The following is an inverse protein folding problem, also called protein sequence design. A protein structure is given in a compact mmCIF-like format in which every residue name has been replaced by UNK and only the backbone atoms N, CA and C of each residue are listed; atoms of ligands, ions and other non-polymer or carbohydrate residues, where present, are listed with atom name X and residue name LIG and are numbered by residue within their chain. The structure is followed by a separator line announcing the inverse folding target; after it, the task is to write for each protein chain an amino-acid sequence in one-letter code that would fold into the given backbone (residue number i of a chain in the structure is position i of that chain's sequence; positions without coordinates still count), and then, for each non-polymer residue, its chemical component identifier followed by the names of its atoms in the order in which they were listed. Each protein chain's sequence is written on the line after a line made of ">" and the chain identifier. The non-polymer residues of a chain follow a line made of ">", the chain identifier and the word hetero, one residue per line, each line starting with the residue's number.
data_IF_621689910966
#
_entry.id   IF_621689910966
#
_cell.length_a   1.000
_cell.length_b   1.000
_cell.length_c   1.000
_cell.angle_alpha   90.00
_cell.angle_beta   90.00
_cell.angle_gamma   90.00
#
_symmetry.space_group_name_H-M   'P 1'
#
loop_
_entity.id
_entity.type
_entity.pdbx_description
1 polymer ?
#
# COMPACT_ATOMS: atom_id res chain seq x y z
N UNK A 1 -0.38 26.29 5.64
CA UNK A 1 -0.75 24.51 6.24
C UNK A 1 0.87 24.37 7.25
N UNK A 2 0.92 23.36 8.33
CA UNK A 2 1.80 22.61 9.04
C UNK A 2 2.49 21.67 7.89
N UNK A 3 3.92 21.62 8.52
CA UNK A 3 4.53 20.30 7.74
C UNK A 3 4.21 19.55 8.36
N UNK A 4 3.81 18.30 7.39
CA UNK A 4 3.81 16.79 7.51
C UNK A 4 5.08 16.29 7.90
N UNK A 5 4.76 15.01 8.77
CA UNK A 5 5.97 14.19 9.12
C UNK A 5 6.25 13.66 7.62
N UNK A 6 5.18 13.42 7.05
CA UNK A 6 5.31 12.39 5.82
C UNK A 6 4.24 12.95 4.70
N UNK A 7 4.37 13.32 3.21
CA UNK A 7 3.89 12.65 2.42
C UNK A 7 3.91 11.42 1.56
N UNK A 8 2.76 11.17 1.70
CA UNK A 8 2.69 9.83 0.88
C UNK A 8 2.04 9.89 -1.10
N UNK A 9 2.89 10.01 -1.86
CA UNK A 9 2.49 10.51 -3.20
C UNK A 9 2.64 9.15 -3.96
N UNK A 10 0.71 8.81 -4.99
CA UNK A 10 0.87 8.03 -5.69
C UNK A 10 1.19 8.42 -6.71
N UNK A 11 1.90 7.89 -7.99
CA UNK A 11 2.38 8.30 -9.15
C UNK A 11 0.74 7.77 -10.40
N UNK A 12 0.68 8.13 -11.27
CA UNK A 12 0.36 7.31 -12.55
C UNK A 12 1.53 6.46 -13.34
N UNK A 13 0.82 5.24 -13.83
CA UNK A 13 1.96 4.38 -14.55
C UNK A 13 3.05 4.96 -15.39
N UNK A 14 2.69 5.99 -16.10
CA UNK A 14 3.14 6.74 -16.92
C UNK A 14 3.23 7.63 -16.70
N UNK A 15 4.05 9.14 -16.25
CA UNK A 15 3.60 10.25 -16.04
C UNK A 15 3.24 11.62 -17.33
N UNK A 16 3.75 10.99 -18.28
CA UNK A 16 3.31 12.23 -19.61
C UNK A 16 2.57 11.38 -20.33
N UNK A 17 1.56 10.33 -19.55
CA UNK A 17 0.73 10.07 -20.13
C UNK A 17 -0.58 10.77 -21.00
N UNK A 18 -0.28 12.21 -20.81
CA UNK A 18 -1.08 13.22 -20.93
C UNK A 18 -0.53 13.88 -22.33
N UNK A 19 0.57 13.65 -22.37
CA UNK A 19 1.45 14.91 -23.96
C UNK A 19 1.83 13.31 -24.88
N UNK A 20 1.76 11.76 -24.97
CA UNK A 20 1.90 11.09 -25.36
C UNK A 20 1.44 9.96 -25.82
N UNK A 21 0.70 9.81 -27.31
CA UNK A 21 -0.12 8.42 -27.56
C UNK A 21 0.85 7.32 -26.67
N UNK A 22 -0.37 6.42 -25.78
CA UNK A 22 0.17 5.37 -25.27
C UNK A 22 -0.94 4.39 -25.76
N UNK A 23 -0.02 2.84 -26.19
CA UNK A 23 -0.62 1.91 -26.34
C UNK A 23 -0.33 1.20 -25.25
N UNK A 24 -1.75 1.13 -24.27
CA UNK A 24 -2.36 0.60 -22.71
C UNK A 24 -2.15 -0.96 -22.92
N UNK A 25 -1.38 -1.62 -22.71
CA UNK A 25 -1.27 -3.38 -23.01
C UNK A 25 -2.63 -3.63 -21.82
N UNK A 26 -2.85 -5.03 -21.41
CA UNK A 26 -4.05 -5.69 -20.32
C UNK A 26 -3.38 -5.13 -18.79
N UNK A 27 -2.14 -4.20 -18.85
CA UNK A 27 -2.09 -3.63 -17.12
C UNK A 27 -2.80 -3.78 -16.22
N UNK A 28 -4.49 -2.99 -16.43
CA UNK A 28 -4.98 -2.89 -15.46
C UNK A 28 -6.51 -3.93 -15.52
N UNK A 29 -6.30 -5.08 -16.34
CA UNK A 29 -7.35 -6.19 -16.11
C UNK A 29 -8.02 -6.40 -15.31
N UNK A 30 -6.97 -6.40 -14.23
CA UNK A 30 -7.09 -7.25 -12.90
C UNK A 30 -7.51 -6.54 -11.70
N UNK A 31 -7.54 -4.87 -11.63
CA UNK A 31 -7.85 -4.42 -10.27
C UNK A 31 -8.38 -3.41 -10.82
N UNK A 32 -9.28 -2.70 -10.08
CA UNK A 32 -10.38 -1.45 -10.38
C UNK A 32 -9.65 -0.27 -10.79
N UNK A 33 -8.95 -0.35 -11.68
CA UNK A 33 -8.20 1.01 -12.31
C UNK A 33 -8.05 1.07 -13.90
N UNK A 34 -7.98 2.59 -14.27
CA UNK A 34 -8.17 2.57 -15.58
C UNK A 34 -6.30 2.40 -16.07
N UNK A 35 -5.76 1.91 -17.05
CA UNK A 35 -4.27 1.56 -17.43
C UNK A 35 -3.19 2.77 -17.27
N UNK A 36 -3.65 3.99 -16.61
CA UNK A 36 -3.10 4.89 -15.95
C UNK A 36 -2.45 4.46 -14.31
N UNK A 37 -3.17 3.20 -13.55
CA UNK A 37 -3.15 3.00 -12.68
C UNK A 37 -2.86 4.06 -11.61
N UNK A 38 -4.58 4.50 -11.28
CA UNK A 38 -4.59 5.94 -10.63
C UNK A 38 -5.12 4.84 -9.24
N UNK A 39 -5.13 3.35 -8.80
CA UNK A 39 -5.14 3.28 -7.77
C UNK A 39 -4.10 3.28 -6.69
N UNK A 40 -3.85 3.92 -5.76
CA UNK A 40 -2.90 3.78 -4.89
C UNK A 40 -3.01 2.69 -3.84
N UNK A 41 -2.02 1.90 -3.47
CA UNK A 41 -1.92 0.95 -2.58
C UNK A 41 -2.59 0.91 -1.74
N UNK A 42 -3.26 -0.21 -1.27
CA UNK A 42 -3.89 -0.48 0.02
C UNK A 42 -3.09 -0.30 1.24
N UNK A 43 -1.57 -0.06 1.04
CA UNK A 43 -0.21 -0.11 1.84
C UNK A 43 -0.10 1.31 2.88
N UNK A 44 -0.61 2.42 1.42
CA UNK A 44 -0.82 3.58 1.96
C UNK A 44 -1.88 3.71 3.45
N UNK A 45 -2.92 2.83 2.84
CA UNK A 45 -3.69 3.60 4.49
C UNK A 45 -3.62 3.21 5.65
N UNK A 46 -2.51 1.91 5.22
CA UNK A 46 -2.14 1.11 6.42
C UNK A 46 -1.34 1.60 6.97
N UNK A 47 -0.13 2.31 6.46
CA UNK A 47 1.04 3.30 6.50
C UNK A 47 0.83 4.35 7.26
N UNK A 48 -0.78 5.26 7.02
CA UNK A 48 -1.31 6.27 7.53
C UNK A 48 -1.68 6.47 9.27
N UNK A 49 -2.39 5.27 9.10
CA UNK A 49 -2.99 4.30 9.92
C UNK A 49 -1.92 4.39 11.39
N UNK A 50 -1.38 3.23 11.01
CA UNK A 50 0.05 2.87 11.83
C UNK A 50 0.37 4.44 12.21
N UNK A 51 1.21 5.26 11.31
CA UNK A 51 2.36 6.13 11.61
C UNK A 51 1.57 7.08 12.58
N UNK A 52 0.27 7.10 12.40
CA UNK A 52 -0.66 8.50 13.09
C UNK A 52 -0.87 7.86 14.12
N UNK A 53 -1.04 6.91 14.50
CA UNK A 53 -1.06 6.38 16.01
C UNK A 53 -0.16 6.21 16.59
N UNK A 54 0.91 6.35 15.71
CA UNK A 54 2.63 6.75 16.67
C UNK A 54 2.93 8.30 16.75
N UNK A 55 2.09 9.19 16.78
CA UNK A 55 2.07 10.31 16.56
C UNK A 55 2.73 11.61 15.80
N UNK A 56 2.41 10.52 14.28
CA UNK A 56 3.22 10.98 13.45
C UNK A 56 2.21 12.03 11.94
N UNK A 57 2.61 12.63 11.55
CA UNK A 57 1.59 13.70 11.02
C UNK A 57 1.42 13.21 9.29
N UNK A 58 0.68 12.44 8.39
CA UNK A 58 0.61 11.79 7.01
C UNK A 58 -0.41 12.47 6.06
N UNK A 59 -0.22 12.77 5.24
CA UNK A 59 -0.89 13.02 4.08
C UNK A 59 -0.52 11.74 2.89
N UNK A 60 -1.71 11.39 2.20
CA UNK A 60 -1.94 11.12 1.21
C UNK A 60 -2.07 11.68 -0.26
N UNK A 61 -1.73 11.76 -1.40
CA UNK A 61 -2.02 12.34 -2.59
C UNK A 61 -2.30 11.58 -3.93
N UNK A 62 -3.15 11.47 -3.74
CA UNK A 62 -3.01 10.79 -5.64
C UNK A 62 -2.68 11.16 -6.89
N UNK A 63 -1.63 12.04 -6.76
CA UNK A 63 -1.42 12.52 -7.67
C UNK A 63 -1.74 11.95 -9.35
N UNK A 64 -1.77 10.76 -9.53
CA UNK A 64 -2.52 10.16 -10.61
C UNK A 64 -4.04 10.66 -10.84
N UNK A 65 -4.60 10.30 -9.88
CA UNK A 65 -6.16 10.80 -9.90
C UNK A 65 -7.07 12.19 -10.49
N UNK A 66 -6.17 12.99 -9.15
CA UNK A 66 -5.96 14.20 -9.49
C UNK A 66 -5.28 14.66 -11.18
N UNK A 67 -4.49 13.93 -11.61
CA UNK A 67 -4.21 13.93 -13.39
C UNK A 67 -4.77 13.39 -14.28
N UNK A 68 -6.06 12.50 -13.63
CA UNK A 68 -7.29 11.64 -14.55
C UNK A 68 -8.23 12.72 -14.62
N UNK A 69 -8.51 13.21 -13.58
CA UNK A 69 -10.03 14.48 -13.86
C UNK A 69 -9.67 15.01 -13.89
N UNK A 70 -8.32 16.31 -14.17
CA UNK A 70 -8.41 17.53 -13.89
C UNK A 70 -7.22 17.36 -15.45
N UNK A 71 -7.03 17.20 -16.55
CA UNK A 71 -6.75 18.04 -17.74
C UNK A 71 -5.40 19.11 -17.45
N UNK A 72 -6.06 20.18 -16.86
CA UNK A 72 -4.97 21.15 -16.87
C UNK A 72 -4.52 21.38 -15.43
N UNK A 73 -4.32 19.85 -14.51
CA UNK A 73 -3.28 19.77 -13.58
C UNK A 73 -2.48 19.82 -13.76
N UNK A 74 -1.80 21.09 -13.24
CA UNK A 74 -0.26 21.57 -12.65
C UNK A 74 0.32 20.63 -11.59
N UNK A 75 0.89 19.50 -11.93
CA UNK A 75 1.88 18.75 -11.14
C UNK A 75 3.10 19.03 -10.12
N UNK A 76 4.05 19.85 -11.36
CA UNK A 76 5.19 20.88 -10.70
C UNK A 76 4.51 21.94 -9.97
N UNK A 77 3.56 23.01 -10.66
CA UNK A 77 2.99 24.14 -9.46
C UNK A 77 2.54 23.37 -8.15
N UNK A 78 1.71 22.28 -8.07
CA UNK A 78 1.27 21.60 -7.02
C UNK A 78 2.13 21.03 -5.59
N UNK A 79 3.72 20.21 -6.73
CA UNK A 79 4.43 19.94 -6.04
C UNK A 79 5.40 20.33 -5.26
N UNK A 80 5.43 21.19 -5.65
CA UNK A 80 6.62 22.45 -5.49
C UNK A 80 5.84 23.54 -4.01
N UNK A 81 4.78 23.22 -3.76
CA UNK A 81 3.97 24.03 -2.75
C UNK A 81 4.16 23.18 -1.69
N UNK A 82 4.49 21.96 -1.72
CA UNK A 82 4.49 21.04 -0.40
C UNK A 82 5.15 20.94 0.29
N UNK A 83 5.10 21.07 1.72
CA UNK A 83 5.86 21.08 2.62
C UNK A 83 6.05 19.24 3.83
N UNK A 84 7.28 19.18 4.03
CA UNK A 84 6.86 17.81 4.81
C UNK A 84 8.58 17.23 5.05
N UNK A 85 8.74 16.51 6.12
CA UNK A 85 9.91 15.97 6.13
C UNK A 85 10.76 15.23 5.40
N UNK A 86 10.10 14.41 5.30
CA UNK A 86 9.32 13.70 3.91
C UNK A 86 9.09 12.70 2.72
N UNK A 87 9.24 12.70 1.98
CA UNK A 87 8.24 11.95 1.12
C UNK A 87 8.29 10.66 0.38
N UNK A 88 7.21 10.06 0.68
CA UNK A 88 7.26 8.46 0.13
C UNK A 88 6.33 8.34 -1.07
N UNK A 89 7.38 7.41 -1.64
CA UNK A 89 6.24 7.15 -2.80
C UNK A 89 6.08 5.70 -3.14
N UNK A 90 5.27 5.06 -3.82
CA UNK A 90 5.13 3.85 -3.60
C UNK A 90 5.44 3.40 -5.41
N UNK A 91 6.51 2.29 -5.13
CA UNK A 91 6.65 1.26 -6.67
C UNK A 91 6.36 -0.17 -6.04
N UNK A 92 4.91 -0.24 -5.77
CA UNK A 92 4.34 -1.52 -5.57
C UNK A 92 3.70 -2.36 -6.29
N UNK A 93 4.08 -1.63 -7.98
CA UNK A 93 4.19 -2.91 -8.87
C UNK A 93 5.40 -2.68 -9.65
N UNK A 94 5.90 -2.91 -10.72
CA UNK A 94 6.62 -2.18 -11.84
C UNK A 94 6.22 -1.41 -12.94
N UNK A 95 4.72 -1.41 -13.07
CA UNK A 95 3.88 -0.58 -14.02
C UNK A 95 3.79 0.77 -13.32
N UNK A 96 4.22 1.18 -12.09
CA UNK A 96 4.59 2.66 -11.53
C UNK A 96 5.90 3.05 -11.64
N UNK A 97 6.66 2.60 -12.25
CA UNK A 97 8.05 3.05 -12.15
C UNK A 97 8.16 4.06 -12.64
N UNK A 98 8.05 4.32 -13.60
CA UNK A 98 8.32 5.41 -14.46
C UNK A 98 7.93 6.26 -13.68
N UNK A 99 6.36 6.49 -13.86
CA UNK A 99 5.99 7.71 -12.52
C UNK A 99 6.09 8.09 -11.60
N UNK A 100 6.72 6.91 -11.09
CA UNK A 100 7.41 7.47 -9.46
C UNK A 100 8.20 8.05 -9.54
N UNK A 101 9.80 7.34 -10.29
CA UNK A 101 10.96 8.25 -10.57
C UNK A 101 10.78 9.41 -11.10
N UNK A 102 9.65 10.05 -11.96
CA UNK A 102 9.63 11.01 -12.87
C UNK A 102 9.24 11.90 -11.29
N UNK A 103 8.49 12.01 -10.23
CA UNK A 103 7.16 12.75 -9.17
C UNK A 103 8.76 12.90 -8.25
N UNK A 104 9.39 11.47 -8.76
CA UNK A 104 10.74 11.91 -7.17
C UNK A 104 11.71 12.50 -7.52
N UNK A 105 11.90 12.40 -8.99
CA UNK A 105 12.63 13.52 -9.75
C UNK A 105 12.82 15.01 -9.42
N UNK A 106 11.25 15.15 -10.05
CA UNK A 106 10.50 16.50 -9.82
C UNK A 106 10.48 16.91 -8.36
N UNK A 107 10.20 16.15 -7.08
CA UNK A 107 9.97 16.54 -5.91
C UNK A 107 11.52 16.82 -5.39
N UNK A 108 12.41 16.14 -6.00
CA UNK A 108 13.86 16.49 -5.32
C UNK A 108 14.50 18.11 -6.18
N UNK A 109 14.15 18.34 -7.33
CA UNK A 109 13.86 19.41 -7.56
C UNK A 109 14.06 20.95 -7.17
N UNK A 110 12.62 20.43 -6.59
CA UNK A 110 11.82 21.68 -5.40
C UNK A 110 11.86 21.76 -4.05
N UNK A 111 12.76 20.28 -4.05
CA UNK A 111 12.61 20.28 -2.03
C UNK A 111 14.12 19.77 -2.05
N UNK A 112 15.20 20.32 -2.65
CA UNK A 112 16.75 19.28 -2.92
C UNK A 112 17.14 18.56 -1.17
N UNK A 113 16.57 19.40 -0.39
CA UNK A 113 17.16 18.79 1.26
C UNK A 113 15.75 17.85 2.05
N UNK A 114 14.45 17.71 1.30
CA UNK A 114 14.13 16.52 1.74
C UNK A 114 14.42 15.12 1.26
N UNK A 115 14.41 14.26 2.08
CA UNK A 115 14.52 13.47 1.66
C UNK A 115 13.15 12.35 0.79
N UNK A 116 13.24 11.37 -0.24
CA UNK A 116 12.96 10.65 -0.72
C UNK A 116 12.80 9.28 -0.49
N UNK A 117 11.88 8.77 -0.53
CA UNK A 117 11.73 7.25 0.41
C UNK A 117 10.84 6.75 -0.75
N UNK A 118 11.61 5.25 -1.70
CA UNK A 118 10.83 4.53 -2.14
C UNK A 118 9.83 3.46 -1.36
N UNK A 119 9.01 2.80 -1.63
CA UNK A 119 8.90 1.54 -0.77
C UNK A 119 7.64 0.72 -2.20
N UNK A 120 7.16 -0.68 -1.35
CA UNK A 120 6.31 -1.81 -2.48
C UNK A 120 7.18 -2.75 -2.88
N UNK A 121 6.51 -3.54 -3.31
CA UNK A 121 7.33 -5.01 -3.76
C UNK A 121 8.28 -4.72 -4.85
N UNK A 122 8.25 -4.15 -6.16
CA UNK A 122 9.35 -3.78 -6.97
C UNK A 122 10.30 -2.63 -6.41
N UNK A 123 9.91 -1.77 -5.53
CA UNK A 123 10.59 -1.45 -4.68
C UNK A 123 12.18 -2.05 -4.09
N UNK A 124 11.57 -3.22 -3.29
CA UNK A 124 12.25 -4.00 -2.25
C UNK A 124 12.95 -5.03 -3.39
N UNK A 125 12.67 -5.35 -4.49
CA UNK A 125 13.09 -6.08 -5.13
C UNK A 125 14.59 -5.70 -6.05
N UNK A 126 14.17 -4.56 -6.17
CA UNK A 126 15.01 -3.25 -6.88
C UNK A 126 16.10 -1.96 -5.83
N UNK A 127 16.21 -2.54 -4.84
CA UNK A 127 16.41 -1.67 -3.82
C UNK A 127 17.79 -0.79 -4.19
N UNK A 128 18.77 -1.75 -4.50
CA UNK A 128 19.52 -0.92 -4.42
C UNK A 128 20.31 -0.50 -6.16
N UNK A 129 19.40 -0.89 -7.18
CA UNK A 129 19.81 -0.52 -8.62
C UNK A 129 18.69 0.62 -8.33
N UNK A 130 18.10 1.04 -7.72
CA UNK A 130 17.32 2.69 -7.71
C UNK A 130 18.03 3.56 -6.86
N UNK A 131 19.07 3.01 -5.69
CA UNK A 131 19.76 3.95 -5.16
C UNK A 131 20.47 4.12 -6.45
N UNK A 132 21.91 2.72 -7.58
CA UNK A 132 22.98 3.00 -7.95
C UNK A 132 22.68 4.03 -8.97
N UNK A 133 21.28 4.80 -9.69
CA UNK A 133 21.04 4.68 -10.90
C UNK A 133 20.15 6.19 -10.43
N UNK A 134 19.54 6.15 -9.71
CA UNK A 134 18.54 7.82 -9.51
C UNK A 134 18.98 8.60 -7.98
N UNK A 135 19.97 9.12 -8.81
CA UNK A 135 20.77 10.16 -7.27
C UNK A 135 19.62 11.02 -6.48
N UNK A 136 18.37 11.16 -7.20
CA UNK A 136 16.85 11.98 -6.42
C UNK A 136 16.31 11.10 -5.56
N UNK A 137 16.66 9.52 -5.18
CA UNK A 137 16.37 8.98 -4.48
C UNK A 137 17.30 8.58 -3.32
N UNK A 138 16.84 9.08 -2.24
CA UNK A 138 17.86 8.23 -0.93
C UNK A 138 17.02 7.56 0.15
N UNK A 139 16.16 6.67 -0.13
CA UNK A 139 16.46 5.70 0.84
C UNK A 139 14.97 4.78 0.24
N UNK A 140 15.71 3.22 0.19
CA UNK A 140 14.16 2.73 0.10
C UNK A 140 14.38 1.53 1.42
N UNK A 141 12.87 1.16 1.27
CA UNK A 141 12.28 1.08 2.79
C UNK A 141 11.14 -0.60 2.25
N UNK A 142 12.25 -1.75 2.53
CA UNK A 142 12.12 -2.85 2.26
C UNK A 142 10.82 -3.71 2.43
N UNK A 143 10.40 -4.73 2.08
CA UNK A 143 9.18 -5.86 2.28
C UNK A 143 7.80 -5.28 1.84
N UNK A 144 7.20 -6.76 2.88
CA UNK A 144 6.14 -6.69 2.74
C UNK A 144 5.21 -5.78 3.36
N UNK A 145 5.98 -5.40 4.96
CA UNK A 145 5.46 -4.69 5.80
C UNK A 145 6.57 -4.22 6.48
N UNK A 146 6.19 -2.60 6.50
CA UNK A 146 7.27 -1.43 6.33
C UNK A 146 7.00 -0.42 7.16
N UNK A 147 5.69 -0.33 8.09
CA UNK A 147 4.85 0.58 8.69
C UNK A 147 6.00 1.04 10.01
N UNK A 148 6.32 -0.26 10.72
CA UNK A 148 7.23 -0.05 11.91
C UNK A 148 8.62 0.90 11.84
N UNK A 149 9.37 -0.09 9.99
CA UNK A 149 10.85 0.70 10.14
C UNK A 149 10.40 2.00 9.16
N UNK A 150 9.13 2.70 8.81
CA UNK A 150 9.12 3.50 8.58
C UNK A 150 9.09 4.70 9.42
N UNK A 151 8.42 4.30 10.98
CA UNK A 151 8.70 4.69 11.95
C UNK A 151 9.97 5.36 12.60
N UNK A 152 10.90 4.54 12.62
CA UNK A 152 12.11 4.65 12.82
C UNK A 152 12.74 5.27 11.86
N UNK A 153 12.41 5.07 10.66
CA UNK A 153 13.48 5.95 10.06
C UNK A 153 12.50 7.75 9.98
N UNK A 154 11.63 7.83 9.93
CA UNK A 154 11.27 9.42 10.34
C UNK A 154 11.39 9.66 11.52
N UNK A 155 11.50 9.02 12.46
CA UNK A 155 12.73 9.70 14.21
C UNK A 155 13.87 10.05 13.70
N UNK A 156 14.30 8.94 13.03
CA UNK A 156 15.80 9.05 13.08
C UNK A 156 16.24 10.17 12.39
N UNK A 157 15.54 10.33 11.67
CA UNK A 157 15.60 11.97 10.49
C UNK A 157 15.08 13.09 11.22
N UNK A 158 14.55 12.96 11.90
CA UNK A 158 13.58 14.31 13.02
C UNK A 158 15.14 14.15 14.01
N UNK A 159 15.89 13.29 14.27
CA UNK A 159 16.47 13.42 15.28
C UNK A 159 18.04 13.38 15.31
N UNK A 160 18.37 13.20 13.54
CA UNK A 160 18.96 13.14 13.77
C UNK A 160 20.54 11.86 14.02
N UNK A 161 19.51 10.68 13.86
CA UNK A 161 20.38 9.57 14.58
C UNK A 161 21.17 8.69 13.31
N UNK A 162 21.73 7.95 13.83
CA UNK A 162 22.17 6.71 12.94
C UNK A 162 21.17 6.08 12.35
N UNK A 163 21.60 5.87 10.81
CA UNK A 163 20.75 4.96 10.21
C UNK A 163 20.74 3.17 9.84
N UNK A 164 21.63 2.51 10.90
CA UNK A 164 22.45 1.53 11.05
C UNK A 164 21.37 0.71 11.16
N UNK A 165 20.39 0.93 12.17
CA UNK A 165 20.17 0.22 13.19
C UNK A 165 18.17 0.15 12.89
N UNK A 166 17.84 0.70 11.75
CA UNK A 166 16.96 0.57 11.01
C UNK A 166 16.56 -0.43 10.22
N UNK A 167 15.53 -1.40 10.11
CA UNK A 167 15.35 -2.74 9.85
C UNK A 167 15.25 -2.40 8.78
N UNK A 168 15.11 -3.73 7.43
CA UNK A 168 14.75 -3.59 6.01
C UNK A 168 15.19 -2.03 5.24
N UNK A 169 15.83 -0.97 6.04
CA UNK A 169 16.50 0.00 5.42
C UNK A 169 17.71 0.05 3.91
N UNK A 170 17.37 0.21 2.80
CA UNK A 170 18.34 0.30 2.30
C UNK A 170 19.01 2.01 1.97
N UNK A 171 20.23 2.46 1.86
CA UNK A 171 20.21 3.74 1.72
C UNK A 171 22.04 4.22 1.21
N UNK A 172 22.46 5.51 1.16
CA UNK A 172 23.82 5.91 0.84
C UNK A 172 24.53 6.02 1.97
N UNK A 173 25.34 5.59 1.73
CA UNK A 173 26.40 6.29 3.19
C UNK A 173 27.68 6.42 2.46
N UNK A 174 27.15 8.10 2.18
CA UNK A 174 28.54 8.92 3.01
C UNK A 174 29.27 9.81 1.58
N UNK A 175 29.94 8.48 0.85
CA UNK A 175 31.28 8.27 -0.11
C UNK A 175 30.74 7.31 -1.16
N UNK A 176 29.13 7.42 -1.68
CA UNK A 176 29.24 6.40 -3.00
C UNK A 176 28.93 5.15 -2.99
N UNK A 177 29.30 4.08 -1.06
CA UNK A 177 28.77 3.16 -0.90
C UNK A 177 26.89 3.13 -0.83
N UNK A 178 26.65 1.73 -1.07
CA UNK A 178 24.82 1.52 -0.82
C UNK A 178 25.07 0.63 0.44
N UNK A 179 24.59 0.76 1.33
CA UNK A 179 24.01 -0.49 2.49
C UNK A 179 22.74 -0.64 2.19
N UNK A 180 22.41 -1.44 2.80
CA UNK A 180 21.08 -2.57 3.04
C UNK A 180 21.57 -3.11 4.30
N UNK A 181 20.60 -2.65 5.03
CA UNK A 181 20.24 -3.37 6.68
C UNK A 181 19.88 -4.52 6.84
N UNK A 182 20.05 -5.31 7.53
CA UNK A 182 18.85 -6.60 7.60
C UNK A 182 17.46 -6.28 7.26
N UNK A 183 16.89 -7.50 6.56
CA UNK A 183 15.46 -7.36 6.24
C UNK A 183 15.03 -8.45 7.73
N UNK A 184 14.63 -7.54 8.71
CA UNK A 184 14.27 -8.62 10.19
C UNK A 184 12.91 -7.90 10.66
N UNK A 185 12.51 -6.73 10.09
CA UNK A 185 11.27 -6.43 10.56
C UNK A 185 10.29 -7.07 9.31
N UNK A 186 10.03 -8.65 10.00
CA UNK A 186 8.65 -9.40 8.88
C UNK A 186 7.49 -9.98 10.26
N UNK A 187 6.67 -9.20 10.55
CA UNK A 187 5.79 -9.81 11.29
C UNK A 187 5.38 -10.79 10.84
N UNK A 188 4.74 -12.05 11.80
CA UNK A 188 3.66 -13.26 11.47
C UNK A 188 2.94 -13.13 11.75
N UNK A 189 2.52 -12.11 12.41
CA UNK A 189 0.96 -12.09 12.04
C UNK A 189 0.24 -10.45 12.20
N UNK A 190 -0.95 -10.03 11.52
CA UNK A 190 -1.11 -8.67 10.68
C UNK A 190 -1.93 -7.89 12.10
N UNK A 191 -1.90 -8.56 12.97
CA UNK A 191 -2.91 -7.88 13.78
C UNK A 191 -2.67 -6.46 14.11
N UNK A 192 -1.86 -5.99 14.65
CA UNK A 192 -1.27 -4.55 15.06
C UNK A 192 -1.62 -3.82 13.53
N UNK A 193 -2.03 -4.64 12.13
CA UNK A 193 -1.92 -3.58 10.82
C UNK A 193 -3.33 -3.44 10.43
N UNK A 194 -3.64 -2.15 10.89
CA UNK A 194 -4.77 -2.24 10.25
C UNK A 194 -5.43 -1.48 9.41
N UNK A 195 -6.35 -1.56 9.00
CA UNK A 195 -6.83 -0.44 7.38
C UNK A 195 -8.73 -0.30 7.82
N UNK A 196 -8.46 1.28 8.04
CA UNK A 196 -9.49 1.51 8.68
C UNK A 196 -9.95 2.94 7.68
N UNK A 197 -10.99 2.50 6.93
CA UNK A 197 -11.56 3.14 6.28
C UNK A 197 -12.25 4.68 6.89
N UNK A 198 -12.15 4.39 7.79
CA UNK A 198 -12.89 5.86 8.91
C UNK A 198 -11.91 6.28 8.67
N UNK A 199 -10.51 6.14 9.12
CA UNK A 199 -9.21 7.04 9.19
C UNK A 199 -9.34 8.13 7.46
N UNK A 200 -9.38 7.26 6.29
CA UNK A 200 -9.27 7.56 5.21
C UNK A 200 -10.33 8.64 4.88
N UNK A 201 -11.78 8.71 5.61
CA UNK A 201 -12.64 9.62 5.37
C UNK A 201 -12.51 10.57 6.28
N UNK A 202 -11.92 10.77 7.36
CA UNK A 202 -11.67 11.90 8.18
C UNK A 202 -10.42 12.84 7.57
N UNK A 203 -9.52 11.89 6.61
CA UNK A 203 -8.43 12.48 6.14
C UNK A 203 -8.94 13.62 4.38
N UNK A 204 -10.09 12.91 3.81
CA UNK A 204 -10.44 13.72 3.13
C UNK A 204 -11.37 14.99 3.46
N UNK A 205 -11.67 14.79 4.77
CA UNK A 205 -12.55 16.08 5.10
C UNK A 205 -11.45 16.97 6.00
N UNK A 206 -10.35 16.27 6.56
CA UNK A 206 -9.28 17.35 7.66
C UNK A 206 -8.73 18.35 6.20
N UNK A 207 -8.27 17.54 4.85
CA UNK A 207 -7.45 18.07 3.72
C UNK A 207 -8.26 18.84 2.95
N UNK A 208 -9.58 18.61 2.76
CA UNK A 208 -10.44 19.10 1.66
C UNK A 208 -9.54 18.54 0.36
N UNK A 209 -9.36 17.32 0.15
CA UNK A 209 -8.65 16.55 -0.86
C UNK A 209 -9.94 15.88 -0.95
N UNK A 210 -10.71 15.50 -1.70
CA UNK A 210 -11.98 14.29 -1.65
C UNK A 210 -11.08 13.42 -2.96
N UNK A 211 -9.97 14.09 -4.23
CA UNK A 211 -9.59 13.56 -5.00
C UNK A 211 -8.45 13.07 -4.82
N UNK A 212 -7.67 13.70 -3.42
CA UNK A 212 -6.11 13.07 -3.46
C UNK A 212 -6.53 11.99 -2.38
N UNK A 213 -7.21 11.86 -2.05
CA UNK A 213 -7.84 10.30 -0.71
C UNK A 213 -8.63 9.50 -1.63
N UNK A 214 -9.00 9.38 -2.93
CA UNK A 214 -10.15 8.85 -3.63
C UNK A 214 -9.04 7.54 -4.28
N UNK A 215 -9.61 6.37 -4.05
CA UNK A 215 -9.08 5.03 -4.55
C UNK A 215 -8.80 5.19 -6.04
N UNK A 216 -9.83 5.01 -6.45
CA UNK A 216 -10.22 4.73 -8.14
C UNK A 216 -11.07 5.61 -8.92
N UNK A 217 -11.01 5.84 -10.18
CA UNK A 217 -11.66 6.45 -10.54
C UNK A 217 -13.45 6.63 -10.75
N UNK A 218 -13.60 5.83 -10.59
CA UNK A 218 -15.33 5.03 -10.36
C UNK A 218 -15.56 4.82 -9.18
N UNK A 219 -15.20 5.50 -7.72
CA UNK A 219 -15.35 5.14 -6.77
C UNK A 219 -16.51 5.26 -6.00
N UNK A 220 -16.81 6.34 -6.56
CA UNK A 220 -18.31 6.89 -6.07
C UNK A 220 -19.51 6.54 -6.63
N UNK A 221 -19.08 5.96 -7.73
CA UNK A 221 -20.22 4.92 -8.94
C UNK A 221 -20.14 3.73 -8.40
N UNK A 222 -19.34 2.70 -8.33
CA UNK A 222 -19.38 1.83 -8.00
C UNK A 222 -18.06 1.57 -7.07
N UNK A 223 -18.24 1.74 -5.58
CA UNK A 223 -17.58 1.80 -4.42
C UNK A 223 -17.28 0.11 -4.25
N UNK A 224 -16.36 -0.13 -4.10
CA UNK A 224 -15.71 -1.85 -4.08
C UNK A 224 -14.65 -1.68 -2.76
N UNK A 225 -15.32 -1.89 -1.22
CA UNK A 225 -13.93 -2.04 -0.30
C UNK A 225 -13.25 -3.86 -0.37
N UNK A 226 -11.74 -3.44 0.33
CA UNK A 226 -11.14 -4.69 0.51
C UNK A 226 -10.71 -4.93 2.09
N UNK A 227 -10.61 -6.36 2.25
CA UNK A 227 -10.15 -6.49 3.97
C UNK A 227 -8.91 -7.76 3.39
N UNK A 228 -8.11 -7.48 3.96
CA UNK A 228 -6.87 -8.39 3.95
C UNK A 228 -6.68 -10.24 4.98
N UNK A 229 -6.71 -10.92 4.62
CA UNK A 229 -6.99 -12.20 5.84
C UNK A 229 -5.08 -12.40 5.68
N UNK A 230 -4.15 -12.11 5.08
CA UNK A 230 -2.72 -12.09 5.01
C UNK A 230 -1.49 -11.38 4.17
N UNK A 231 -0.45 -11.36 4.14
CA UNK A 231 0.72 -11.12 3.30
C UNK A 231 1.22 -11.95 3.59
N UNK A 232 1.72 -12.20 2.31
CA UNK A 232 2.51 -13.68 1.98
C UNK A 232 1.32 -14.87 0.99
N UNK A 233 2.02 -15.79 0.78
CA UNK A 233 0.76 -17.15 0.07
C UNK A 233 2.23 -18.71 0.52
N UNK A 234 1.24 -18.99 0.59
CA UNK A 234 1.85 -20.69 0.62
C UNK A 234 2.01 -21.44 -0.70
N UNK A 235 1.69 -20.74 -1.87
CA UNK A 235 1.96 -21.48 -2.77
C UNK A 235 3.21 -21.02 -3.48
N UNK A 236 3.45 -21.90 -4.38
CA UNK A 236 4.91 -21.71 -5.39
C UNK A 236 4.50 -21.19 -6.87
N UNK A 237 2.99 -20.64 -7.48
CA UNK A 237 2.72 -20.39 -8.24
C UNK A 237 4.18 -19.82 -9.55
N UNK A 238 4.53 -20.39 -10.45
CA UNK A 238 6.06 -19.91 -11.16
C UNK A 238 5.58 -18.44 -11.71
N UNK A 239 4.55 -18.30 -12.11
CA UNK A 239 4.56 -16.51 -12.51
C UNK A 239 4.26 -15.46 -11.52
N UNK A 240 4.11 -16.01 -10.25
CA UNK A 240 3.23 -15.27 -9.17
C UNK A 240 4.33 -14.40 -8.78
N UNK A 241 4.41 -12.96 -8.74
CA UNK A 241 5.31 -12.62 -7.45
C UNK A 241 4.58 -12.47 -6.36
N UNK A 242 3.71 -13.16 -6.06
CA UNK A 242 2.95 -13.31 -4.98
C UNK A 242 3.54 -14.70 -4.19
N UNK A 243 4.23 -15.25 -4.89
CA UNK A 243 4.42 -17.06 -3.99
C UNK A 243 5.24 -16.72 -3.38
N UNK A 244 5.36 -17.89 -2.31
CA UNK A 244 5.50 -18.19 -1.06
C UNK A 244 7.06 -18.39 -1.50
N UNK A 245 7.91 -18.89 -2.63
CA UNK A 245 9.29 -18.21 -2.63
C UNK A 245 9.76 -17.01 -2.84
N UNK A 246 9.13 -16.21 -4.08
CA UNK A 246 9.42 -15.07 -4.20
C UNK A 246 9.29 -13.91 -2.52
N UNK A 247 8.22 -14.01 -1.94
CA UNK A 247 7.71 -13.48 -0.69
C UNK A 247 9.14 -13.64 0.07
N UNK A 248 9.97 -15.17 0.20
CA UNK A 248 11.01 -15.42 1.48
C UNK A 248 12.18 -15.17 0.48
N UNK A 249 12.24 -15.22 -0.91
CA UNK A 249 13.76 -14.52 -1.57
C UNK A 249 13.59 -12.86 -1.27
N UNK A 250 12.57 -12.16 -1.76
CA UNK A 250 12.54 -10.97 -1.54
C UNK A 250 12.36 -9.71 -0.35
N UNK A 251 11.62 -10.48 0.67
CA UNK A 251 11.04 -9.93 1.85
C UNK A 251 10.67 -10.75 3.15
N UNK A 252 12.46 -11.54 2.92
CA UNK A 252 12.65 -12.57 4.05
C UNK A 252 11.05 -13.18 4.60
N UNK A 253 10.44 -13.71 3.89
CA UNK A 253 8.68 -14.24 5.02
C UNK A 253 8.63 -15.63 4.29
N UNK A 254 9.23 -15.99 5.51
CA UNK A 254 9.22 -17.76 5.42
C UNK A 254 7.81 -17.94 5.74
N UNK A 255 6.49 -17.99 5.81
CA UNK A 255 5.86 -17.90 6.38
C UNK A 255 4.51 -16.74 6.35
N UNK A 256 2.67 -17.19 5.68
CA UNK A 256 2.25 -15.69 5.58
C UNK A 256 2.08 -14.98 6.97
N UNK A 257 1.76 -13.78 7.20
CA UNK A 257 1.27 -13.25 8.13
C UNK A 257 -0.27 -13.00 8.04
N UNK A 258 -1.14 -13.79 8.88
CA UNK A 258 -2.46 -13.92 9.33
C UNK A 258 -2.87 -13.01 9.81
N UNK A 259 -3.99 -12.13 9.76
CA UNK A 259 -4.68 -11.22 10.79
C UNK A 259 -5.20 -12.23 11.21
N UNK A 260 -5.66 -11.93 12.92
CA UNK A 260 -6.74 -12.97 13.49
C UNK A 260 -7.76 -13.00 12.78
N UNK A 261 -8.67 -14.05 12.76
CA UNK A 261 -10.22 -14.14 11.98
C UNK A 261 -11.11 -13.60 12.67
N UNK A 262 -11.10 -13.60 13.83
CA UNK A 262 -12.61 -12.20 14.63
C UNK A 262 -12.16 -10.78 14.25
N UNK A 263 -10.78 -10.67 14.37
CA UNK A 263 -10.64 -8.76 14.34
C UNK A 263 -10.84 -8.68 12.41
N UNK A 264 -10.44 -9.61 11.57
CA UNK A 264 -11.02 -9.78 10.19
C UNK A 264 -12.65 -9.27 10.36
N UNK A 265 -13.25 -10.21 10.61
CA UNK A 265 -14.38 -9.87 10.51
C UNK A 265 -15.02 -8.90 11.28
N UNK A 266 -13.89 -7.84 12.54
CA UNK A 266 -14.41 -7.37 13.09
C UNK A 266 -14.12 -5.74 11.71
N UNK A 267 -13.33 -6.14 10.99
CA UNK A 267 -12.82 -4.71 9.79
C UNK A 267 -14.11 -4.78 8.99
N UNK A 268 -14.75 -6.18 8.87
CA UNK A 268 -16.20 -6.22 8.01
C UNK A 268 -16.83 -5.31 8.84
N UNK A 269 -17.20 -5.37 9.77
CA UNK A 269 -18.07 -4.69 10.42
C UNK A 269 -18.39 -3.00 10.76
N UNK A 270 -17.21 -2.70 10.58
CA UNK A 270 -16.52 -1.44 10.71
C UNK A 270 -17.17 -0.77 9.09
N UNK A 271 -16.46 -1.74 8.09
CA UNK A 271 -16.67 -0.90 7.06
C UNK A 271 -18.44 -0.98 6.97
N UNK A 272 -19.16 -2.11 7.29
CA UNK A 272 -20.50 -2.37 6.84
C UNK A 272 -21.92 -1.25 7.77
N UNK A 273 -21.08 -0.45 8.84
CA UNK A 273 -21.59 0.34 9.97
C UNK A 273 -21.08 1.93 9.01
N UNK A 274 -20.23 1.83 7.75
CA UNK A 274 -20.18 2.79 7.56
C UNK A 274 -20.37 3.38 5.74
N UNK A 275 -20.06 2.28 5.28
CA UNK A 275 -19.96 2.19 3.81
C UNK A 275 -21.25 0.88 3.44
N UNK A 276 -21.79 1.11 2.32
CA UNK A 276 -23.06 0.30 1.53
C UNK A 276 -22.08 -0.46 0.48
N UNK A 277 -21.37 -0.53 0.52
CA UNK A 277 -20.56 -0.88 -0.66
C UNK A 277 -19.91 -2.77 -0.70
N UNK A 278 -19.49 -3.12 -1.64
CA UNK A 278 -19.19 -4.70 -1.99
C UNK A 278 -18.01 -4.61 -1.03
N UNK A 279 -17.62 -5.92 0.01
CA UNK A 279 -16.43 -6.15 0.71
C UNK A 279 -15.74 -7.22 -0.15
N UNK A 280 -14.43 -7.46 -0.47
CA UNK A 280 -13.77 -7.88 -0.86
C UNK A 280 -12.77 -8.91 0.07
N UNK A 281 -12.94 -10.00 0.24
CA UNK A 281 -11.78 -10.24 1.20
C UNK A 281 -10.79 -11.23 0.20
N UNK A 282 -9.86 -10.01 0.33
CA UNK A 282 -8.35 -10.71 -0.56
C UNK A 282 -7.42 -11.55 0.59
N UNK A 283 -7.38 -12.91 -0.21
CA UNK A 283 -6.31 -13.59 0.53
C UNK A 283 -7.37 -15.53 0.70
N UNK A 284 -7.07 -16.46 0.12
CA UNK A 284 -8.14 -17.61 0.91
C UNK A 284 -8.02 -17.63 2.01
N UNK A 285 -9.22 -17.61 2.83
CA UNK A 285 -9.57 -17.89 3.97
C UNK A 285 -9.20 -19.42 4.76
N UNK A 286 -8.95 -19.84 3.92
CA UNK A 286 -8.86 -21.46 3.87
C UNK A 286 -7.24 -22.02 3.99
N UNK A 287 -6.42 -20.55 3.54
CA UNK A 287 -5.16 -20.87 3.43
C UNK A 287 -4.48 -20.94 4.81
N UNK A 288 -4.74 -20.65 5.82
CA UNK A 288 -4.19 -20.80 7.21
C UNK A 288 -4.60 -22.51 7.82
N UNK A 289 -5.46 -22.42 6.81
CA UNK A 289 -6.05 -24.36 7.33
C UNK A 289 -7.23 -24.30 7.65
N UNK A 290 -8.56 -25.51 8.40
CA UNK A 290 -10.14 -24.94 8.49
C UNK A 290 -10.40 -24.76 9.28
N UNK A 291 -9.64 -24.50 10.40
CA UNK A 291 -9.80 -23.87 12.04
C UNK A 291 -10.03 -22.48 11.76
N UNK A 292 -9.09 -21.30 11.24
CA UNK A 292 -8.95 -20.03 10.47
C UNK A 292 -10.36 -20.11 10.01
N UNK A 293 -10.61 -20.29 9.19
CA UNK A 293 -11.57 -19.86 7.86
C UNK A 293 -13.15 -20.38 8.63
N UNK A 294 -13.54 -21.40 9.61
CA UNK A 294 -14.24 -21.75 9.93
C UNK A 294 -14.79 -20.92 11.43
N UNK A 295 -13.66 -20.51 12.46
CA UNK A 295 -13.13 -19.28 12.91
C UNK A 295 -13.88 -18.10 12.31
N UNK A 296 -13.73 -17.94 11.11
CA UNK A 296 -14.27 -16.34 10.81
C UNK A 296 -15.54 -16.28 10.81
N UNK A 297 -15.57 -17.52 9.49
CA UNK A 297 -17.60 -17.58 9.01
C UNK A 297 -18.39 -17.34 10.52
N UNK A 298 -17.80 -18.26 11.78
CA UNK A 298 -18.32 -18.10 12.79
C UNK A 298 -18.57 -16.81 13.54
N UNK A 299 -17.50 -15.71 13.39
CA UNK A 299 -17.82 -14.97 13.75
C UNK A 299 -18.61 -13.51 12.69
N UNK A 300 -18.59 -13.78 11.84
CA UNK A 300 -19.24 -13.19 10.66
C UNK A 300 -21.09 -13.49 10.77
N UNK A 301 -21.16 -15.02 11.23
CA UNK A 301 -22.58 -15.10 11.90
C UNK A 301 -22.82 -14.52 12.53
N UNK A 302 -22.58 -13.79 13.79
CA UNK A 302 -22.79 -12.68 14.79
C UNK A 302 -23.06 -11.95 14.50
N UNK A 303 -23.38 -11.04 13.43
CA UNK A 303 -24.22 -10.00 13.09
C UNK A 303 -24.31 -10.00 11.61
N UNK A 304 -25.13 -10.14 11.28
CA UNK A 304 -26.23 -9.19 9.70
C UNK A 304 -25.59 -8.23 9.13
N UNK A 305 -24.90 -7.93 7.83
CA UNK A 305 -24.70 -7.06 7.24
C UNK A 305 -25.62 -7.14 6.07
N UNK A 306 -25.83 -5.70 5.54
CA UNK A 306 -26.28 -5.66 4.17
C UNK A 306 -25.05 -5.88 2.88
N UNK A 307 -23.82 -5.41 3.27
CA UNK A 307 -22.95 -5.60 1.92
C UNK A 307 -22.72 -6.75 1.31
N UNK A 308 -22.48 -6.53 0.25
CA UNK A 308 -22.42 -8.07 -0.35
C UNK A 308 -21.07 -8.36 -0.40
N UNK A 309 -20.35 -9.79 0.12
CA UNK A 309 -19.12 -9.87 0.02
C UNK A 309 -18.65 -11.21 -0.79
N UNK A 310 -17.00 -10.29 -1.19
CA UNK A 310 -16.78 -11.65 -2.40
C UNK A 310 -15.71 -12.38 -1.24
N UNK A 311 -15.42 -13.69 -1.84
CA UNK A 311 -14.29 -13.92 -1.45
C UNK A 311 -13.40 -15.11 -2.39
N UNK A 312 -12.37 -14.99 -2.31
CA UNK A 312 -11.19 -15.08 -2.93
C UNK A 312 -10.69 -16.56 -2.61
N UNK A 313 -10.64 -17.39 -3.75
CA UNK A 313 -9.86 -18.92 -3.77
C UNK A 313 -8.86 -19.24 -4.32
N UNK A 314 -7.82 -19.50 -3.91
CA UNK A 314 -6.56 -20.22 -4.89
C UNK A 314 -6.92 -21.29 -5.33
N UNK A 315 -7.90 -22.51 -4.29
CA UNK A 315 -8.46 -23.34 -5.49
C UNK A 315 -9.84 -23.51 -4.94
N UNK A 316 -10.49 -24.50 -5.87
CA UNK A 316 -11.95 -24.49 -5.75
C UNK A 316 -12.56 -25.15 -4.68
N UNK A 317 -13.00 -24.54 -3.74
CA UNK A 317 -13.27 -24.98 -2.22
C UNK A 317 -14.72 -26.04 -2.39
N UNK A 318 -14.42 -27.39 -1.38
CA UNK A 318 -15.58 -28.07 -1.82
C UNK A 318 -16.90 -28.03 -0.99
N UNK A 319 -17.75 -28.36 -1.76
CA UNK A 319 -19.31 -28.05 -1.59
C UNK A 319 -19.69 -27.68 -0.24
N UNK A 320 -18.96 -28.25 1.14
CA UNK A 320 -19.32 -28.17 2.32
C UNK A 320 -18.77 -26.89 2.65
N UNK A 321 -17.64 -26.61 2.22
CA UNK A 321 -17.43 -24.74 2.62
C UNK A 321 -18.24 -24.13 2.07
N UNK A 322 -19.00 -24.01 0.72
CA UNK A 322 -19.87 -23.13 0.47
C UNK A 322 -21.12 -23.05 1.30
N UNK A 323 -21.29 -24.36 1.79
CA UNK A 323 -22.51 -24.16 2.51
C UNK A 323 -22.52 -23.59 4.23
N UNK A 324 -21.19 -23.84 4.46
CA UNK A 324 -20.84 -22.85 5.51
C UNK A 324 -21.04 -21.43 5.58
N UNK A 325 -20.23 -21.10 4.34
CA UNK A 325 -20.09 -19.84 3.78
C UNK A 325 -21.64 -19.14 4.04
N UNK A 326 -22.26 -19.66 2.68
CA UNK A 326 -23.61 -19.07 2.61
C UNK A 326 -24.77 -19.42 4.23
N UNK A 327 -24.16 -19.88 4.77
CA UNK A 327 -24.84 -19.80 6.59
C UNK A 327 -24.16 -18.59 7.09
N UNK A 328 -22.95 -18.37 6.83
CA UNK A 328 -22.32 -16.99 7.41
C UNK A 328 -22.37 -15.45 6.90
N UNK A 329 -22.52 -15.25 6.02
CA UNK A 329 -23.13 -14.04 5.05
C UNK A 329 -24.22 -13.57 4.97
#
# INVERSE_FOLDING_TARGET
>A
MATMDLILLHAPSLYDFRKRPGMHGPISDVVPSTPIFEMYPIGFTSISEYLERHGLTVRIVNVAMKMLKDIRFDVEGFLSKLKATAFGLDIHWMAHIQGALALAEILKRFHPKIPVILGGLSATYYHEELLRRYPFVDFVLRGDSTEKALVLLLEALREKRGLQDIPNLTWRDGGSGIRANPLTDVPDHLDDITVDYRHIMKKVVRYVDPTGYQPFMDWYSYPVTAVFTCRGCIHNCKTCGGSARTFRSMANRSKPAFRDPKLLAQDIFNIADHLHAPVMIIGDIFQAGKEYGFTFLQEMKKRRIANHVAFEFFLPPPRPFLERIAESV
#
